data_IF_134783214638
#
_entry.id   IF_134783214638
#
_cell.length_a   1.000
_cell.length_b   1.000
_cell.length_c   1.000
_cell.angle_alpha   90.00
_cell.angle_beta   90.00
_cell.angle_gamma   90.00
#
_symmetry.space_group_name_H-M   'P 1'
#
loop_
_entity.id
_entity.type
_entity.pdbx_description
1 polymer ?
#
# COMPACT_ATOMS: atom_id res chain seq x y z
N UNK A 1 9.59 -10.00 57.47
CA UNK A 1 8.81 -11.20 57.04
C UNK A 1 10.15 -11.96 56.08
N UNK A 2 9.78 -13.50 57.20
CA UNK A 2 10.96 -14.21 56.22
C UNK A 2 10.57 -14.91 54.64
N UNK A 3 11.32 -14.91 53.58
CA UNK A 3 10.88 -15.50 52.47
C UNK A 3 11.33 -17.13 52.52
N UNK A 4 10.55 -17.97 52.24
CA UNK A 4 10.27 -19.50 52.17
C UNK A 4 12.14 -19.99 51.95
N UNK A 5 12.46 -19.43 50.78
CA UNK A 5 13.91 -19.80 50.30
C UNK A 5 15.18 -19.58 51.63
N UNK A 6 14.35 -19.03 52.16
CA UNK A 6 15.53 -18.98 53.24
C UNK A 6 15.36 -20.17 54.15
N UNK A 7 14.45 -20.98 54.33
CA UNK A 7 14.05 -22.08 55.32
C UNK A 7 14.35 -23.24 54.87
N UNK A 8 14.61 -23.52 53.69
CA UNK A 8 15.03 -24.76 52.62
C UNK A 8 16.55 -25.13 52.29
N UNK A 9 17.03 -26.11 52.97
CA UNK A 9 18.23 -26.62 52.50
C UNK A 9 18.85 -26.33 51.16
N UNK A 10 20.05 -25.91 51.25
CA UNK A 10 20.12 -25.62 49.60
C UNK A 10 20.83 -27.05 48.61
N UNK A 11 20.10 -27.46 47.43
CA UNK A 11 19.90 -28.41 46.52
C UNK A 11 21.34 -29.01 46.37
N UNK A 12 21.28 -30.41 46.32
CA UNK A 12 22.72 -30.75 46.49
C UNK A 12 22.93 -31.49 45.32
N UNK A 13 22.15 -31.44 44.60
CA UNK A 13 22.24 -32.13 42.87
C UNK A 13 22.29 -30.87 41.78
N UNK A 14 23.84 -31.19 41.32
CA UNK A 14 24.20 -30.65 40.45
C UNK A 14 23.95 -31.21 39.36
N UNK A 15 22.71 -30.64 38.36
CA UNK A 15 22.42 -31.68 36.94
C UNK A 15 23.13 -30.54 35.79
N UNK A 16 24.14 -31.93 35.72
CA UNK A 16 24.99 -31.53 34.24
C UNK A 16 24.33 -31.77 33.39
N UNK A 17 24.14 -30.48 32.80
CA UNK A 17 23.83 -30.78 31.38
C UNK A 17 24.98 -30.95 29.99
N UNK A 18 25.12 -31.55 29.57
CA UNK A 18 26.30 -31.71 28.34
C UNK A 18 26.10 -31.14 27.22
N UNK A 19 26.61 -29.45 27.42
CA UNK A 19 26.91 -28.78 26.38
C UNK A 19 28.29 -28.29 26.13
N UNK A 20 28.85 -28.91 25.67
CA UNK A 20 30.57 -28.12 25.47
C UNK A 20 31.02 -27.18 25.79
N UNK A 21 32.14 -27.33 27.30
CA UNK A 21 32.60 -25.43 27.87
C UNK A 21 33.30 -25.29 26.88
N UNK A 22 32.88 -24.35 26.09
CA UNK A 22 34.04 -23.55 25.54
C UNK A 22 33.15 -22.19 27.01
N UNK A 23 34.40 -21.80 27.81
CA UNK A 23 34.78 -21.16 29.01
C UNK A 23 35.18 -20.10 27.86
N UNK A 24 34.14 -18.63 28.10
CA UNK A 24 34.76 -17.24 27.95
C UNK A 24 36.00 -17.49 28.60
N UNK A 25 36.82 -17.23 28.39
CA UNK A 25 37.86 -16.66 29.02
C UNK A 25 37.99 -14.99 28.34
N UNK A 26 36.84 -14.49 29.38
CA UNK A 26 36.68 -12.94 29.47
C UNK A 26 38.17 -12.71 29.31
N UNK A 27 39.06 -12.51 28.47
CA UNK A 27 39.84 -11.27 28.15
C UNK A 27 38.93 -10.50 27.09
N UNK A 28 38.73 -9.02 28.13
CA UNK A 28 38.58 -8.14 27.38
C UNK A 28 39.43 -7.94 26.35
N UNK A 29 38.84 -8.10 24.92
CA UNK A 29 39.90 -7.88 23.66
C UNK A 29 39.20 -5.93 23.87
N UNK A 30 40.34 -5.27 24.40
CA UNK A 30 40.01 -3.94 24.00
C UNK A 30 40.48 -3.35 23.04
N UNK A 31 39.68 -3.69 21.88
CA UNK A 31 39.81 -3.17 20.43
C UNK A 31 40.10 -1.70 20.42
N UNK A 32 41.65 -1.67 20.58
CA UNK A 32 42.28 -0.17 20.48
C UNK A 32 41.48 0.38 19.08
N UNK A 33 40.43 1.15 18.98
CA UNK A 33 40.44 1.67 17.52
C UNK A 33 41.28 3.00 17.27
N UNK A 34 42.33 2.61 16.25
CA UNK A 34 42.75 3.62 15.65
C UNK A 34 42.27 5.36 15.83
N UNK A 35 42.49 5.99 17.04
CA UNK A 35 42.40 7.56 16.73
C UNK A 35 43.27 8.17 16.12
N UNK A 36 43.10 8.87 14.82
CA UNK A 36 43.33 9.52 14.44
C UNK A 36 44.56 10.68 15.22
N UNK A 37 45.86 11.41 14.68
CA UNK A 37 46.03 12.27 15.85
C UNK A 37 45.13 13.59 15.94
N UNK A 38 45.29 14.03 16.90
CA UNK A 38 44.25 15.71 17.22
C UNK A 38 44.29 16.88 16.29
N UNK A 39 43.94 17.74 15.99
CA UNK A 39 44.18 18.96 15.28
C UNK A 39 45.30 19.61 15.81
N UNK A 40 46.05 20.35 14.57
CA UNK A 40 47.21 20.70 14.41
C UNK A 40 48.56 19.43 15.38
N UNK A 41 48.45 18.15 15.19
CA UNK A 41 49.30 17.46 14.93
C UNK A 41 49.65 15.86 14.05
N UNK A 42 48.75 16.47 12.75
CA UNK A 42 48.51 16.15 11.88
C UNK A 42 49.32 16.25 10.16
N UNK A 43 50.56 16.77 10.98
CA UNK A 43 51.90 16.97 9.92
C UNK A 43 52.42 15.54 9.44
N UNK A 44 52.18 14.89 8.58
CA UNK A 44 52.61 14.10 7.79
C UNK A 44 51.90 12.42 8.05
N UNK A 45 50.99 13.12 8.55
CA UNK A 45 49.54 11.86 8.56
C UNK A 45 49.19 11.77 7.30
N UNK A 46 48.81 10.57 6.45
CA UNK A 46 48.07 10.41 5.37
C UNK A 46 47.07 9.24 5.42
N UNK A 47 45.98 9.42 5.66
CA UNK A 47 44.77 8.21 5.69
C UNK A 47 44.56 7.79 4.49
N UNK A 48 45.18 6.29 4.05
CA UNK A 48 44.89 5.69 2.84
C UNK A 48 43.25 5.08 3.19
N UNK A 49 42.95 3.74 4.70
CA UNK A 49 42.22 3.32 4.51
C UNK A 49 40.85 3.81 5.58
N UNK A 50 39.71 2.92 5.30
CA UNK A 50 38.96 3.54 6.26
C UNK A 50 39.21 3.58 7.83
N UNK A 51 40.15 2.81 8.22
CA UNK A 51 40.59 2.68 9.82
C UNK A 51 41.13 3.78 10.23
N UNK A 52 42.26 4.32 9.24
CA UNK A 52 42.88 5.99 9.49
C UNK A 52 41.99 6.64 10.30
N UNK A 53 40.92 7.10 9.52
CA UNK A 53 39.85 7.77 9.92
C UNK A 53 38.99 7.90 11.12
N UNK A 54 39.20 6.74 12.41
CA UNK A 54 38.30 6.68 13.59
C UNK A 54 36.76 6.22 13.08
N UNK A 55 36.58 7.31 13.81
CA UNK A 55 34.89 7.21 13.82
C UNK A 55 34.18 8.39 12.29
N UNK A 56 35.12 8.26 11.51
CA UNK A 56 34.67 9.47 10.35
C UNK A 56 35.67 10.40 10.17
N UNK A 57 34.58 10.94 9.27
CA UNK A 57 35.61 12.77 8.65
C UNK A 57 36.56 12.42 8.15
N UNK A 58 37.04 13.17 7.08
CA UNK A 58 38.15 13.81 6.60
C UNK A 58 38.55 15.03 6.82
N UNK A 59 39.84 14.79 6.80
CA UNK A 59 40.88 16.04 7.22
C UNK A 59 41.30 17.14 6.29
N UNK A 60 40.55 18.37 6.18
CA UNK A 60 40.56 19.29 5.25
C UNK A 60 42.28 19.86 5.21
N UNK A 61 43.27 20.03 6.00
CA UNK A 61 44.32 20.00 6.25
C UNK A 61 45.00 19.07 5.38
N UNK A 62 44.69 17.91 5.19
CA UNK A 62 46.11 17.37 4.51
C UNK A 62 45.53 17.43 2.94
N UNK A 63 46.50 17.77 2.29
CA UNK A 63 45.75 17.93 0.44
C UNK A 63 45.72 16.69 -0.46
N UNK A 64 45.23 15.83 0.17
CA UNK A 64 44.88 14.31 -0.21
C UNK A 64 43.32 14.07 0.00
N UNK A 65 43.14 13.60 -1.80
CA UNK A 65 41.83 13.17 -1.44
C UNK A 65 41.06 11.89 -0.54
N UNK A 66 40.45 12.01 0.26
CA UNK A 66 40.06 11.55 1.32
C UNK A 66 38.75 10.82 1.10
N UNK A 67 38.20 9.51 1.32
CA UNK A 67 37.43 9.14 1.37
C UNK A 67 36.90 8.03 2.14
N UNK A 68 36.56 8.52 3.24
CA UNK A 68 36.23 8.01 4.98
C UNK A 68 34.30 7.20 4.48
N UNK A 69 34.26 6.12 4.85
CA UNK A 69 33.05 5.65 4.61
C UNK A 69 32.98 5.34 2.67
N UNK A 70 34.07 5.21 1.80
CA UNK A 70 34.11 4.96 0.52
C UNK A 70 33.19 6.13 0.07
N UNK A 71 32.57 7.38 0.56
CA UNK A 71 31.91 8.56 0.13
C UNK A 71 32.69 9.17 -0.62
N UNK A 72 32.13 9.68 -2.20
CA UNK A 72 33.15 10.89 -2.96
C UNK A 72 33.68 10.02 -3.97
N UNK A 73 33.68 8.68 -4.08
CA UNK A 73 34.51 7.73 -4.98
C UNK A 73 33.04 7.30 -6.03
N UNK A 74 33.72 7.91 -7.18
CA UNK A 74 32.70 7.29 -8.43
C UNK A 74 31.83 6.04 -8.13
N UNK A 75 30.86 5.91 -8.27
CA UNK A 75 30.33 4.93 -8.31
C UNK A 75 29.72 4.30 -9.47
N UNK A 76 29.60 3.03 -9.40
CA UNK A 76 28.59 2.32 -11.41
C UNK A 76 27.26 2.29 -10.98
N UNK A 77 26.87 3.00 -12.36
CA UNK A 77 25.31 3.06 -12.74
C UNK A 77 24.79 1.89 -12.26
N UNK A 78 23.31 1.97 -10.83
CA UNK A 78 23.24 1.18 -10.42
C UNK A 78 21.31 1.56 -10.60
N UNK A 79 20.67 0.27 -10.82
CA UNK A 79 19.47 0.39 -10.74
C UNK A 79 18.31 -0.05 -9.51
N UNK A 80 19.24 0.09 -8.45
CA UNK A 80 18.87 0.01 -7.02
C UNK A 80 18.02 1.49 -6.62
N UNK A 81 17.23 1.65 -6.22
CA UNK A 81 16.88 3.03 -5.42
C UNK A 81 17.85 3.16 -4.00
N UNK A 82 18.17 4.37 -3.97
CA UNK A 82 19.03 4.59 -2.49
C UNK A 82 18.29 4.26 -1.53
N UNK A 83 19.03 3.97 -0.65
CA UNK A 83 18.24 3.36 1.02
C UNK A 83 18.76 4.93 1.89
N UNK A 84 17.49 5.03 1.49
CA UNK A 84 16.90 6.75 2.80
C UNK A 84 16.74 6.31 3.85
N UNK A 85 17.08 7.15 4.72
CA UNK A 85 16.31 6.72 6.42
C UNK A 85 15.63 7.96 6.53
N UNK A 86 14.90 7.58 7.96
CA UNK A 86 13.66 8.48 8.59
C UNK A 86 14.52 9.60 9.70
N UNK A 87 13.78 10.74 9.90
CA UNK A 87 14.82 11.43 11.15
C UNK A 87 15.45 10.52 12.48
N UNK A 88 14.49 9.11 12.87
CA UNK A 88 15.11 8.58 14.05
C UNK A 88 16.07 7.49 13.34
N UNK A 89 16.73 7.79 12.18
CA UNK A 89 17.87 7.24 11.78
C UNK A 89 17.21 5.59 10.99
N UNK A 90 15.88 5.44 11.15
CA UNK A 90 15.72 4.15 10.72
C UNK A 90 15.67 3.78 9.22
N UNK A 91 15.72 2.76 8.47
CA UNK A 91 15.87 2.24 7.10
C UNK A 91 14.14 2.84 6.85
N UNK A 92 14.06 3.64 5.50
CA UNK A 92 12.72 3.75 5.10
C UNK A 92 12.71 2.65 3.96
N UNK A 93 11.62 1.58 4.65
CA UNK A 93 11.15 0.62 3.43
C UNK A 93 10.45 0.89 3.02
N UNK A 94 9.14 1.72 3.18
CA UNK A 94 8.36 2.67 2.66
C UNK A 94 8.40 3.38 1.76
N UNK A 95 9.60 3.79 0.84
CA UNK A 95 10.40 4.15 -0.11
C UNK A 95 10.26 3.52 -1.26
N UNK A 96 9.70 1.73 -1.03
CA UNK A 96 9.50 0.60 -1.82
C UNK A 96 8.06 0.46 -2.28
N UNK A 97 6.79 0.72 -1.09
CA UNK A 97 5.17 0.73 -1.25
C UNK A 97 5.16 2.08 -2.09
N UNK A 98 6.09 3.49 -1.71
CA UNK A 98 5.85 4.13 -2.28
C UNK A 98 5.94 4.53 -3.75
N UNK A 99 6.50 3.82 -4.58
CA UNK A 99 6.73 3.56 -5.69
C UNK A 99 6.26 3.62 -6.76
N UNK A 100 5.90 4.62 -7.34
CA UNK A 100 4.95 5.43 -8.69
C UNK A 100 3.51 6.28 -7.83
N UNK A 101 3.92 6.39 -6.54
CA UNK A 101 2.95 7.42 -6.09
C UNK A 101 3.50 8.89 -5.60
N UNK A 102 3.08 9.47 -5.44
CA UNK A 102 3.71 10.99 -5.37
C UNK A 102 3.90 11.22 -3.72
N UNK A 103 4.63 11.81 -3.46
CA UNK A 103 5.45 12.48 -2.27
C UNK A 103 4.99 12.69 -1.04
N UNK A 104 3.46 13.07 -1.21
CA UNK A 104 2.58 13.59 -0.31
C UNK A 104 1.70 12.64 -0.14
N UNK A 105 1.26 11.60 -1.23
CA UNK A 105 0.59 10.42 -0.87
C UNK A 105 0.69 9.60 0.06
N UNK A 106 -0.16 10.25 1.75
CA UNK A 106 0.13 8.67 2.62
C UNK A 106 -0.51 7.31 2.32
N UNK A 107 0.76 6.58 2.72
CA UNK A 107 0.75 5.28 2.37
C UNK A 107 1.21 4.07 3.85
N UNK A 108 0.11 3.25 4.61
CA UNK A 108 0.56 2.77 5.17
C UNK A 108 1.23 1.61 4.93
N UNK A 109 2.44 1.27 5.84
CA UNK A 109 3.60 0.22 5.66
C UNK A 109 3.85 -0.33 6.71
N UNK A 110 3.84 0.53 8.35
CA UNK A 110 4.67 -0.01 9.39
C UNK A 110 3.45 -0.13 10.49
N UNK A 111 4.28 -1.06 11.18
CA UNK A 111 3.45 -1.78 11.99
C UNK A 111 2.85 -0.48 13.02
N UNK A 112 3.62 -0.05 13.67
CA UNK A 112 3.49 1.07 14.40
C UNK A 112 1.45 1.69 14.26
N UNK A 113 1.24 1.42 12.50
CA UNK A 113 -0.06 2.12 12.14
C UNK A 113 -1.08 0.98 12.39
N UNK A 114 -0.72 -0.12 12.54
CA UNK A 114 -1.93 -1.44 13.21
C UNK A 114 -2.15 -1.60 14.58
N UNK A 115 -1.75 -0.67 15.34
CA UNK A 115 -1.53 -0.54 16.73
C UNK A 115 -2.77 0.43 16.79
N UNK A 116 -3.64 0.15 17.52
CA UNK A 116 -5.19 1.07 17.83
C UNK A 116 -3.99 2.54 18.88
N UNK A 117 -4.99 3.47 18.40
CA UNK A 117 -5.42 4.51 19.12
C UNK A 117 -5.79 4.21 20.05
N UNK A 118 -5.68 4.81 21.14
CA UNK A 118 -6.60 4.54 22.96
C UNK A 118 -7.14 6.31 22.59
N UNK A 119 -8.60 6.50 23.00
CA UNK A 119 -9.09 7.95 22.98
C UNK A 119 -9.15 7.70 24.40
N UNK A 120 -8.28 9.14 25.26
CA UNK A 120 -8.66 8.95 26.37
C UNK A 120 -9.42 9.75 26.64
N UNK A 121 -9.86 11.17 25.92
CA UNK A 121 -11.00 12.22 26.15
C UNK A 121 -11.68 12.48 25.03
N UNK A 122 -13.27 12.11 25.18
CA UNK A 122 -14.03 12.40 24.20
C UNK A 122 -13.75 13.71 23.08
N UNK A 123 -13.20 14.55 24.19
CA UNK A 123 -13.15 16.27 23.65
C UNK A 123 -11.98 16.35 22.92
N UNK A 124 -10.70 15.46 22.38
CA UNK A 124 -9.84 15.77 21.48
C UNK A 124 -10.22 16.67 20.24
N UNK A 125 -9.20 17.46 20.33
CA UNK A 125 -9.10 18.66 19.43
C UNK A 125 -8.81 17.92 18.10
N UNK A 126 -7.83 17.19 18.54
CA UNK A 126 -7.66 16.09 17.11
C UNK A 126 -8.52 15.29 16.14
N UNK A 127 -9.66 15.18 16.80
CA UNK A 127 -10.77 14.18 16.27
C UNK A 127 -11.97 15.33 15.84
N UNK A 128 -12.14 16.13 16.16
CA UNK A 128 -13.31 17.44 16.15
C UNK A 128 -12.78 17.29 14.29
N UNK A 129 -14.60 17.75 13.80
CA UNK A 129 -14.32 18.19 12.28
C UNK A 129 -13.72 19.48 12.31
N UNK A 130 -13.13 19.87 11.27
CA UNK A 130 -12.84 21.33 10.76
C UNK A 130 -13.80 22.21 10.94
N UNK A 131 -13.34 23.57 11.45
CA UNK A 131 -13.84 24.92 11.48
C UNK A 131 -15.20 25.01 10.38
N UNK A 132 -16.36 25.69 10.98
CA UNK A 132 -17.52 25.20 9.80
C UNK A 132 -16.82 26.18 8.43
N UNK A 133 -16.06 27.48 8.80
CA UNK A 133 -15.40 28.32 7.91
C UNK A 133 -15.06 27.61 6.96
N UNK A 134 -13.65 26.55 7.03
CA UNK A 134 -13.46 25.60 6.04
C UNK A 134 -14.06 24.86 5.62
N UNK A 135 -15.16 24.32 6.05
CA UNK A 135 -15.96 23.38 5.63
C UNK A 135 -16.33 24.36 4.52
N UNK A 136 -17.19 25.02 5.03
CA UNK A 136 -17.72 25.85 3.64
C UNK A 136 -17.14 26.71 2.34
N UNK A 137 -15.56 27.03 2.86
CA UNK A 137 -14.88 27.32 1.69
C UNK A 137 -14.10 26.29 0.64
N UNK A 138 -14.11 24.55 1.71
CA UNK A 138 -13.80 23.80 0.41
C UNK A 138 -14.92 23.29 0.12
N UNK A 139 -16.00 23.34 0.44
CA UNK A 139 -17.50 23.10 0.02
C UNK A 139 -17.79 23.82 -1.72
N UNK A 140 -17.63 25.57 -1.61
CA UNK A 140 -17.50 26.28 -2.21
C UNK A 140 -16.02 25.82 -3.47
N UNK A 141 -14.90 25.80 -3.19
CA UNK A 141 -13.79 24.96 -3.93
C UNK A 141 -14.23 23.94 -4.90
N UNK A 142 -14.40 22.76 -4.19
CA UNK A 142 -15.02 21.57 -4.42
C UNK A 142 -16.54 21.63 -5.58
N UNK A 143 -17.40 22.66 -5.55
CA UNK A 143 -18.35 23.20 -5.99
C UNK A 143 -17.40 23.57 -7.41
N UNK A 144 -17.13 24.41 -7.49
CA UNK A 144 -16.73 25.43 -8.58
C UNK A 144 -16.11 24.29 -9.41
N UNK A 145 -14.99 23.51 -8.90
CA UNK A 145 -14.26 22.45 -9.89
C UNK A 145 -14.94 21.62 -10.30
N UNK A 146 -16.21 20.89 -9.62
CA UNK A 146 -17.27 20.10 -10.34
C UNK A 146 -18.44 20.79 -11.43
N UNK A 147 -18.64 21.87 -11.14
CA UNK A 147 -19.09 22.75 -11.88
C UNK A 147 -18.42 22.88 -13.47
N UNK A 148 -17.22 23.09 -13.17
CA UNK A 148 -16.52 22.95 -14.30
C UNK A 148 -16.04 21.90 -15.37
N UNK A 149 -15.95 20.75 -14.55
CA UNK A 149 -15.91 19.52 -15.27
C UNK A 149 -17.26 19.35 -15.67
N UNK A 150 -18.44 19.60 -15.16
CA UNK A 150 -20.08 19.44 -15.72
C UNK A 150 -20.23 20.26 -16.51
N UNK A 151 -19.38 21.43 -16.92
CA UNK A 151 -19.88 22.10 -17.77
C UNK A 151 -19.04 21.86 -18.90
N UNK A 152 -17.91 21.48 -18.82
CA UNK A 152 -17.28 20.87 -20.15
C UNK A 152 -17.82 19.37 -20.61
N UNK A 153 -18.48 18.48 -19.61
CA UNK A 153 -19.62 17.40 -20.30
C UNK A 153 -20.73 17.96 -21.14
N UNK A 154 -21.48 18.74 -20.42
CA UNK A 154 -22.77 19.37 -21.08
C UNK A 154 -22.63 20.02 -22.23
N UNK A 155 -21.44 20.68 -22.63
CA UNK A 155 -20.79 21.45 -24.02
C UNK A 155 -20.45 20.51 -25.04
N UNK A 156 -19.53 19.11 -24.28
CA UNK A 156 -19.32 18.05 -25.51
C UNK A 156 -20.81 16.95 -25.91
N UNK A 157 -21.47 16.91 -24.87
CA UNK A 157 -22.81 16.63 -25.36
C UNK A 157 -24.27 17.80 -26.49
N UNK A 158 -24.04 18.70 -26.10
CA UNK A 158 -25.20 19.27 -27.05
C UNK A 158 -24.49 19.36 -28.90
N UNK A 159 -25.55 18.99 -29.42
CA UNK A 159 -25.66 18.32 -30.52
C UNK A 159 -24.83 19.89 -31.40
N UNK A 160 -25.15 21.32 -30.94
CA UNK A 160 -25.38 21.99 -32.25
C UNK A 160 -24.65 23.07 -31.14
N UNK A 161 -23.44 23.48 -31.64
CA UNK A 161 -22.18 24.46 -30.80
C UNK A 161 -23.11 25.64 -31.40
N UNK A 162 -23.05 26.69 -30.77
CA UNK A 162 -22.85 28.36 -30.93
C UNK A 162 -21.06 28.03 -31.74
N UNK A 163 -21.06 28.97 -32.73
CA UNK A 163 -19.57 29.54 -32.78
C UNK A 163 -19.08 30.03 -31.51
N UNK A 164 -17.77 29.82 -31.21
CA UNK A 164 -17.05 30.10 -29.97
C UNK A 164 -16.69 31.42 -30.16
N UNK A 165 -16.78 32.04 -29.00
CA UNK A 165 -15.70 33.93 -29.65
C UNK A 165 -14.84 33.73 -29.21
N UNK A 166 -13.71 34.03 -30.26
CA UNK A 166 -12.38 33.69 -29.84
C UNK A 166 -11.78 34.30 -28.76
N UNK A 167 -11.15 33.83 -28.13
CA UNK A 167 -10.27 34.63 -26.63
C UNK A 167 -9.44 35.91 -27.31
N UNK A 168 -9.14 36.52 -26.75
CA UNK A 168 -8.00 37.50 -26.82
C UNK A 168 -6.47 37.28 -26.85
N UNK A 169 -5.88 37.47 -27.79
CA UNK A 169 -4.45 37.26 -27.64
C UNK A 169 -3.64 36.91 -26.30
N UNK A 170 -2.75 35.95 -25.97
CA UNK A 170 -2.29 36.27 -24.95
C UNK A 170 -1.01 36.04 -25.10
N UNK A 171 -0.24 37.15 -23.61
CA UNK A 171 1.72 36.76 -24.34
C UNK A 171 2.01 36.47 -23.14
N UNK A 172 3.06 35.21 -23.24
CA UNK A 172 3.46 34.51 -22.65
C UNK A 172 5.43 34.87 -22.72
N UNK A 173 5.42 34.67 -21.17
CA UNK A 173 7.23 34.85 -21.36
C UNK A 173 7.72 33.45 -20.92
N UNK A 174 8.58 33.10 -21.76
CA UNK A 174 9.14 32.03 -21.93
C UNK A 174 10.88 31.97 -21.53
N UNK A 175 11.26 31.06 -20.94
CA UNK A 175 12.71 31.49 -20.88
C UNK A 175 13.52 30.22 -21.15
N UNK A 176 14.05 30.02 -22.38
CA UNK A 176 14.57 28.96 -22.17
C UNK A 176 15.11 27.96 -21.51
N UNK A 177 15.58 26.71 -21.35
CA UNK A 177 16.65 25.63 -20.33
C UNK A 177 18.14 25.66 -21.45
N UNK A 178 17.69 25.57 -22.43
CA UNK A 178 19.02 25.97 -23.49
C UNK A 178 19.07 26.84 -23.24
N UNK A 179 20.66 27.95 -22.80
CA UNK A 179 20.89 29.17 -23.05
C UNK A 179 22.27 29.03 -23.94
N UNK A 180 22.65 30.25 -24.39
CA UNK A 180 23.80 30.17 -25.28
C UNK A 180 23.41 31.52 -26.31
N UNK A 181 24.95 32.24 -26.27
CA UNK A 181 25.31 33.14 -26.94
C UNK A 181 24.26 33.42 -28.27
N UNK A 182 24.81 32.13 -29.39
CA UNK A 182 24.19 31.98 -30.34
C UNK A 182 22.84 31.32 -30.49
N UNK A 183 22.03 31.42 -29.41
CA UNK A 183 20.23 30.94 -29.28
C UNK A 183 19.43 32.48 -28.67
N UNK A 184 18.54 32.51 -29.56
CA UNK A 184 17.77 33.49 -28.80
C UNK A 184 18.20 35.02 -29.49
N UNK A 185 18.94 35.34 -30.47
CA UNK A 185 20.09 36.15 -30.87
C UNK A 185 20.71 36.62 -29.36
N UNK A 186 21.00 35.71 -28.75
CA UNK A 186 21.79 36.59 -27.24
C UNK A 186 20.59 37.37 -26.30
N UNK A 187 19.50 36.66 -26.26
CA UNK A 187 18.42 37.10 -25.21
C UNK A 187 17.74 36.01 -24.42
N UNK A 188 18.22 36.03 -23.45
CA UNK A 188 18.03 35.16 -21.87
C UNK A 188 16.34 34.87 -22.28
N UNK A 189 15.28 35.60 -22.59
CA UNK A 189 13.99 35.30 -22.50
C UNK A 189 13.28 35.41 -24.09
N UNK A 190 11.98 34.76 -24.56
CA UNK A 190 11.18 35.50 -25.27
C UNK A 190 10.27 35.93 -25.43
N UNK A 191 9.14 36.40 -25.77
CA UNK A 191 7.88 36.45 -25.12
C UNK A 191 7.25 36.17 -27.08
N UNK A 192 5.82 35.08 -26.46
CA UNK A 192 5.48 34.48 -27.58
C UNK A 192 3.64 35.34 -27.36
N UNK A 193 3.43 35.32 -28.67
CA UNK A 193 1.76 35.64 -28.45
C UNK A 193 1.05 34.89 -28.95
N UNK A 194 0.43 34.26 -27.91
CA UNK A 194 -0.21 32.91 -28.07
C UNK A 194 -1.67 33.62 -28.56
N UNK A 195 -2.07 32.79 -30.11
CA UNK A 195 -3.42 33.20 -30.45
C UNK A 195 -4.80 31.99 -30.84
N UNK A 196 -5.60 31.61 -30.57
CA UNK A 196 -6.31 30.76 -30.73
C UNK A 196 -6.56 30.65 -32.34
N UNK A 197 -6.45 29.28 -32.70
CA UNK A 197 -6.76 29.25 -34.04
C UNK A 197 -7.96 29.13 -34.17
N UNK A 198 -9.29 30.03 -35.41
CA UNK A 198 -10.03 30.02 -35.43
C UNK A 198 -10.73 28.65 -35.96
N UNK A 199 -11.46 28.04 -35.21
CA UNK A 199 -12.41 26.48 -35.77
C UNK A 199 -13.34 26.50 -36.47
N UNK A 200 -13.59 25.66 -37.50
CA UNK A 200 -14.82 25.78 -38.49
C UNK A 200 -15.58 25.04 -37.65
N UNK A 201 -17.20 25.65 -38.03
CA UNK A 201 -18.43 25.04 -37.32
C UNK A 201 -19.08 24.35 -37.69
N UNK A 202 -18.46 23.91 -39.34
CA UNK A 202 -18.54 23.04 -39.83
C UNK A 202 -17.87 21.67 -40.71
N UNK A 203 -16.70 21.86 -39.52
CA UNK A 203 -15.56 20.95 -39.61
C UNK A 203 -15.97 19.51 -39.07
N UNK A 204 -16.30 18.23 -39.41
CA UNK A 204 -16.86 17.14 -39.09
C UNK A 204 -15.28 16.78 -38.07
N UNK A 205 -15.42 15.80 -36.98
CA UNK A 205 -14.40 15.01 -36.50
C UNK A 205 -12.89 14.90 -36.77
N UNK A 206 -11.75 15.56 -36.85
CA UNK A 206 -11.12 14.88 -37.41
C UNK A 206 -10.36 13.58 -37.01
N UNK A 207 -10.38 12.84 -36.21
CA UNK A 207 -9.66 11.81 -35.49
C UNK A 207 -10.95 10.25 -35.20
N UNK A 208 -10.54 8.98 -35.35
CA UNK A 208 -11.44 8.04 -34.94
C UNK A 208 -11.42 7.99 -33.22
N UNK A 209 -12.24 7.88 -32.26
CA UNK A 209 -12.02 8.07 -30.99
C UNK A 209 -12.22 6.63 -30.70
N UNK A 210 -13.12 5.55 -31.44
CA UNK A 210 -13.26 4.37 -31.18
C UNK A 210 -12.34 3.65 -31.14
N UNK A 211 -11.25 4.13 -30.72
CA UNK A 211 -9.99 3.00 -30.25
C UNK A 211 -10.52 2.73 -29.58
N UNK A 212 -10.38 1.06 -28.69
CA UNK A 212 -10.48 0.73 -27.47
C UNK A 212 -8.88 -0.19 -27.27
N UNK A 213 -8.56 0.51 -26.32
CA UNK A 213 -7.16 0.05 -25.65
C UNK A 213 -7.30 -0.75 -24.07
N UNK A 214 -6.93 -1.69 -23.77
CA UNK A 214 -6.86 -2.11 -22.29
C UNK A 214 -6.79 -0.90 -21.62
N UNK A 215 -7.11 -1.61 -20.73
CA UNK A 215 -7.13 -0.74 -19.04
C UNK A 215 -5.83 -0.44 -18.83
N UNK A 216 -4.89 0.65 -18.59
CA UNK A 216 -3.52 0.96 -18.43
C UNK A 216 -3.39 -0.27 -16.63
N UNK A 217 -2.26 -0.44 -15.49
CA UNK A 217 -2.26 -0.74 -14.53
C UNK A 217 -2.68 -0.40 -13.90
N UNK A 218 -3.11 -0.60 -13.20
CA UNK A 218 -3.39 0.16 -11.66
C UNK A 218 -2.37 0.65 -11.35
N UNK A 219 -2.77 1.53 -10.29
CA UNK A 219 -1.87 2.33 -9.17
C UNK A 219 -0.96 0.87 -8.30
N UNK A 220 -0.08 1.43 -7.88
CA UNK A 220 1.12 0.29 -6.96
C UNK A 220 -0.11 -0.15 -6.15
N UNK A 221 0.32 -1.44 -5.61
CA UNK A 221 -0.61 -1.69 -4.93
C UNK A 221 -0.23 -1.66 -3.38
N UNK A 222 -1.19 -1.38 -2.34
CA UNK A 222 -0.80 -0.70 -1.23
C UNK A 222 -0.14 -1.84 -0.33
N UNK A 223 0.30 -1.94 0.37
CA UNK A 223 0.58 -2.43 1.70
C UNK A 223 -0.58 -3.20 2.60
N UNK A 224 -0.79 -4.60 2.57
CA UNK A 224 -1.97 -5.34 3.48
C UNK A 224 -1.79 -5.40 4.41
N UNK A 225 -2.61 -4.42 5.45
CA UNK A 225 -2.37 -4.22 7.19
C UNK A 225 -3.18 -5.12 7.83
N UNK A 226 -2.90 -6.53 7.30
CA UNK A 226 -3.95 -7.94 8.50
C UNK A 226 -3.21 -8.11 9.84
N UNK A 227 -4.55 -8.24 10.51
CA UNK A 227 -3.82 -8.98 11.50
C UNK A 227 -3.42 -10.22 11.81
N UNK A 228 -2.27 -10.97 11.87
CA UNK A 228 -1.51 -11.86 12.52
C UNK A 228 -2.79 -13.15 11.93
N UNK A 229 -2.55 -14.16 10.97
CA UNK A 229 -3.39 -15.29 10.23
C UNK A 229 -3.43 -16.05 11.95
N UNK A 230 -4.91 -16.32 11.85
CA UNK A 230 -5.64 -16.89 12.30
C UNK A 230 -5.40 -18.64 12.07
N UNK A 231 -4.88 -19.53 12.89
CA UNK A 231 -4.77 -20.70 12.57
C UNK A 231 -5.86 -21.66 12.48
N UNK A 232 -6.24 -21.61 11.02
CA UNK A 232 -7.46 -23.31 10.53
C UNK A 232 -7.12 -24.30 11.10
N UNK A 233 -7.88 -24.95 11.75
CA UNK A 233 -8.31 -26.36 12.45
C UNK A 233 -8.44 -27.18 10.98
N UNK A 234 -7.82 -28.68 10.97
CA UNK A 234 -8.14 -29.39 9.60
C UNK A 234 -9.95 -29.40 9.73
N UNK A 235 -10.29 -29.82 11.42
CA UNK A 235 -11.62 -29.91 11.39
C UNK A 235 -12.88 -28.33 10.73
N UNK A 236 -12.30 -27.16 10.87
CA UNK A 236 -13.26 -26.21 10.26
C UNK A 236 -12.96 -26.02 8.88
N UNK A 237 -12.03 -26.75 7.72
CA UNK A 237 -11.45 -26.50 6.69
C UNK A 237 -12.10 -27.81 6.26
N UNK A 238 -12.77 -29.03 7.12
CA UNK A 238 -13.79 -29.88 6.80
C UNK A 238 -15.31 -29.30 6.50
N UNK A 239 -15.67 -28.38 7.37
CA UNK A 239 -16.59 -28.08 7.61
C UNK A 239 -16.93 -27.45 6.91
N UNK A 240 -15.90 -26.85 6.02
CA UNK A 240 -16.64 -25.70 4.88
C UNK A 240 -16.21 -26.34 3.88
N UNK A 241 -15.68 -27.70 3.18
CA UNK A 241 -15.77 -28.04 2.08
C UNK A 241 -17.49 -28.50 1.64
N UNK A 242 -17.57 -27.52 1.08
CA UNK A 242 -18.88 -27.17 0.18
C UNK A 242 -18.79 -28.48 -0.95
N UNK A 243 -20.19 -29.32 -1.14
CA UNK A 243 -19.77 -30.45 -1.63
C UNK A 243 -20.03 -29.64 -3.26
N UNK A 244 -19.61 -30.89 -4.59
CA UNK A 244 -20.13 -30.16 -5.77
C UNK A 244 -21.77 -30.33 -5.96
N UNK A 245 -22.47 -29.18 -6.74
CA UNK A 245 -23.67 -29.24 -7.02
C UNK A 245 -23.82 -30.15 -8.34
N UNK A 246 -24.70 -31.06 -8.26
CA UNK A 246 -25.35 -31.65 -9.14
C UNK A 246 -26.39 -31.07 -8.97
N UNK A 247 -27.09 -30.82 -10.52
CA UNK A 247 -27.87 -30.55 -10.63
C UNK A 247 -29.35 -31.37 -11.49
N UNK A 248 -30.48 -31.25 -11.16
CA UNK A 248 -31.38 -32.33 -11.83
C UNK A 248 -31.98 -31.60 -13.27
N UNK A 249 -31.56 -30.29 -13.52
CA UNK A 249 -31.95 -29.63 -14.64
C UNK A 249 -30.78 -29.20 -15.58
N UNK A 250 -29.93 -28.88 -15.00
CA UNK A 250 -28.57 -28.18 -15.99
C UNK A 250 -27.25 -29.55 -15.83
N UNK A 251 -26.28 -29.84 -16.97
CA UNK A 251 -25.49 -30.53 -16.94
C UNK A 251 -24.66 -30.18 -18.39
N UNK A 252 -24.00 -29.00 -17.97
CA UNK A 252 -23.91 -28.33 -19.03
C UNK A 252 -22.69 -28.90 -19.89
N UNK A 253 -21.81 -29.38 -19.24
CA UNK A 253 -20.57 -30.41 -20.18
C UNK A 253 -21.01 -31.99 -20.00
N UNK A 254 -22.05 -32.22 -20.18
CA UNK A 254 -22.38 -33.43 -20.08
C UNK A 254 -22.23 -34.67 -19.52
N UNK A 255 -21.19 -34.66 -18.27
CA UNK A 255 -21.09 -35.60 -17.27
C UNK A 255 -21.83 -36.60 -17.26
N UNK A 256 -21.20 -38.22 -17.82
CA UNK A 256 -22.13 -39.33 -16.82
C UNK A 256 -21.84 -39.12 -15.43
N UNK A 257 -23.45 -38.90 -14.39
CA UNK A 257 -23.30 -39.19 -13.45
C UNK A 257 -24.05 -40.12 -12.64
N UNK A 258 -23.31 -41.13 -11.63
CA UNK A 258 -24.33 -42.43 -11.60
C UNK A 258 -25.08 -42.18 -10.63
N UNK A 259 -26.11 -42.77 -11.12
CA UNK A 259 -27.54 -42.76 -10.05
C UNK A 259 -27.58 -42.19 -8.34
N UNK A 260 -26.50 -43.01 -7.87
CA UNK A 260 -26.65 -42.72 -6.37
C UNK A 260 -25.71 -41.40 -6.17
N UNK A 261 -24.89 -40.60 -6.98
CA UNK A 261 -24.53 -39.19 -6.72
C UNK A 261 -25.71 -38.60 -7.34
N UNK A 262 -26.22 -38.72 -8.56
CA UNK A 262 -27.36 -37.49 -8.82
C UNK A 262 -28.77 -37.95 -7.73
N UNK A 263 -29.07 -38.67 -7.35
CA UNK A 263 -30.24 -38.38 -5.94
C UNK A 263 -29.47 -37.78 -4.61
N UNK A 264 -28.53 -38.30 -4.89
CA UNK A 264 -27.71 -37.96 -3.10
C UNK A 264 -28.18 -36.74 -2.73
N UNK A 265 -28.18 -35.42 -3.78
CA UNK A 265 -28.74 -34.10 -3.01
C UNK A 265 -30.32 -34.09 -2.46
N UNK A 266 -31.05 -34.93 -3.02
CA UNK A 266 -32.31 -34.56 -2.97
C UNK A 266 -32.67 -35.56 -1.74
N UNK A 267 -33.31 -34.00 -1.24
CA UNK A 267 -33.92 -34.65 0.44
C UNK A 267 -34.84 -35.46 0.50
N UNK A 268 -35.67 -35.34 -0.91
CA UNK A 268 -36.91 -36.38 -0.54
C UNK A 268 -36.54 -37.48 0.39
N UNK A 269 -36.03 -38.33 0.39
CA UNK A 269 -35.54 -39.72 1.58
C UNK A 269 -35.92 -39.12 2.96
N UNK A 270 -35.36 -37.68 3.75
CA UNK A 270 -35.73 -37.60 5.10
C UNK A 270 -36.60 -36.26 4.79
N UNK A 271 -37.70 -36.56 4.00
CA UNK A 271 -39.15 -36.01 4.66
C UNK A 271 -39.93 -37.21 4.52
N UNK A 272 -40.30 -37.31 5.92
CA UNK A 272 -41.24 -38.29 6.48
C UNK A 272 -42.65 -37.83 5.76
N UNK A 273 -43.38 -38.93 4.95
CA UNK A 273 -44.54 -38.36 4.86
C UNK A 273 -45.76 -38.90 6.52
N UNK A 274 -46.34 -37.77 6.95
CA UNK A 274 -46.98 -38.03 8.24
C UNK A 274 -48.49 -37.85 7.73
N UNK A 275 -49.66 -39.10 7.73
CA UNK A 275 -51.15 -38.99 7.53
C UNK A 275 -51.58 -39.16 8.95
N UNK A 276 -52.41 -37.61 8.84
CA UNK A 276 -53.41 -37.23 10.52
C UNK A 276 -54.25 -38.64 10.66
N UNK A 277 -54.29 -39.47 11.57
CA UNK A 277 -55.42 -40.22 12.14
C UNK A 277 -56.96 -39.64 12.00
N UNK A 278 -57.10 -38.29 11.49
CA UNK A 278 -58.15 -37.79 11.31
C UNK A 278 -58.92 -38.20 9.96
N UNK A 279 -58.13 -38.73 8.76
CA UNK A 279 -57.90 -39.32 8.23
C UNK A 279 -59.05 -40.76 7.81
N UNK A 280 -58.56 -41.55 9.37
CA UNK A 280 -59.12 -42.46 9.01
C UNK A 280 -60.93 -42.40 10.07
N UNK A 281 -60.82 -41.25 11.08
CA UNK A 281 -62.17 -41.32 11.49
C UNK A 281 -62.93 -40.85 10.55
N UNK A 282 -62.79 -39.79 9.63
CA UNK A 282 -63.32 -39.40 8.55
C UNK A 282 -63.93 -40.49 7.45
N UNK A 283 -63.06 -41.03 7.21
CA UNK A 283 -63.54 -42.55 5.90
C UNK A 283 -64.45 -43.23 7.00
N UNK A 284 -64.17 -43.40 8.08
CA UNK A 284 -65.03 -44.71 8.87
C UNK A 284 -66.57 -43.61 9.12
N UNK A 285 -66.64 -42.07 9.31
CA UNK A 285 -67.71 -41.59 9.54
C UNK A 285 -68.74 -41.81 8.13
N UNK A 286 -67.92 -41.28 7.04
CA UNK A 286 -68.42 -41.49 5.56
C UNK A 286 -68.75 -43.22 5.36
N UNK A 287 -67.96 -44.13 5.21
CA UNK A 287 -68.80 -45.18 5.17
C UNK A 287 -70.04 -46.02 6.28
N UNK A 288 -69.75 -45.38 7.32
CA UNK A 288 -71.30 -45.49 8.09
C UNK A 288 -72.04 -44.63 7.40
N UNK A 289 -72.28 -43.46 7.01
CA UNK A 289 -72.81 -42.25 6.79
C UNK A 289 -74.13 -43.61 5.07
N UNK A 290 -73.07 -44.00 4.55
CA UNK A 290 -73.26 -44.12 2.93
C UNK A 290 -74.17 -45.98 3.37
N UNK A 291 -73.69 -46.74 4.80
CA UNK A 291 -74.51 -47.70 4.66
C UNK A 291 -76.11 -47.28 5.54
N UNK A 292 -76.26 -46.31 5.69
CA UNK A 292 -77.17 -46.29 6.34
C UNK A 292 -78.51 -45.50 5.06
#
# INVERSE_FOLDING_TARGET
>A
MATLSSLLPEPTQVTYDQVGSFQPTSRAVVSTKFQPPPYGHRKGFIPRAERDFGDGGAFPEIPVVQFPLGMGKSKKKSEALAVQLDSDGKIKYDAIARQGHSKDRVVHSKYQQLVPKEILNEDDPDLQRPDEEKIKEQTESTRLALEKLTNEKISAAMPVKRAEQRAPAQYIRYTPSQQGTTFNSGAKQRVIRMVEMQKDPMEPPKFKTNKKLPRGPPSPPAPVMHSPNRKVTVKEQQDWKVPPCISNWKNAKGHTIPLDKRLAADGRGLQSVHINENFAKLAEALYIADRK
#
